data_IF_949696888770
#
_entry.id   IF_949696888770
#
_cell.length_a   1.000
_cell.length_b   1.000
_cell.length_c   1.000
_cell.angle_alpha   90.00
_cell.angle_beta   90.00
_cell.angle_gamma   90.00
#
_symmetry.space_group_name_H-M   'P 1'
#
loop_
_entity.id
_entity.type
_entity.pdbx_description
1 polymer ?
#
# COMPACT_ATOMS: atom_id res chain seq x y z
N UNK A 1 -0.93 8.78 -1.33
CA UNK A 1 -0.83 9.54 -2.76
C UNK A 1 -1.52 10.87 -2.72
N UNK A 2 -2.76 10.76 -1.82
CA UNK A 2 -3.89 12.01 -1.74
C UNK A 2 -3.02 13.25 -1.17
N UNK A 3 -1.95 13.15 -0.35
CA UNK A 3 -1.17 14.08 -0.03
C UNK A 3 -0.51 14.91 -0.96
N UNK A 4 -0.37 14.17 -2.55
CA UNK A 4 0.37 14.91 -3.70
C UNK A 4 -0.87 16.07 -4.47
N UNK A 5 -2.05 15.74 -4.08
CA UNK A 5 -3.21 16.19 -4.92
C UNK A 5 -3.51 17.69 -3.87
N UNK A 6 -3.19 17.78 -2.18
CA UNK A 6 -3.08 18.81 -1.45
C UNK A 6 -1.59 19.84 -1.10
N UNK A 7 -1.15 19.85 -2.39
CA UNK A 7 0.34 20.59 -3.08
C UNK A 7 1.64 20.56 -2.29
N UNK A 8 1.55 19.15 -1.65
CA UNK A 8 2.92 18.67 -1.21
C UNK A 8 3.62 17.88 -2.76
N UNK A 9 4.57 18.15 -2.69
CA UNK A 9 5.30 18.07 -4.10
C UNK A 9 6.13 16.64 -3.99
N UNK A 10 6.59 15.64 -5.17
CA UNK A 10 6.68 14.77 -4.85
C UNK A 10 8.03 14.56 -4.10
N UNK A 11 9.17 15.67 -4.65
CA UNK A 11 10.37 15.83 -3.63
C UNK A 11 10.16 15.98 -2.39
N UNK A 12 9.23 16.68 -1.52
CA UNK A 12 8.80 16.89 -0.19
C UNK A 12 8.51 15.34 0.30
N UNK A 13 7.74 14.48 -0.16
CA UNK A 13 7.63 13.71 -0.47
C UNK A 13 8.59 12.57 0.20
N UNK A 14 9.26 12.41 -0.89
CA UNK A 14 11.21 11.61 -0.80
C UNK A 14 11.91 11.92 -0.04
N UNK A 15 12.20 13.46 0.62
CA UNK A 15 12.81 14.15 1.49
C UNK A 15 12.28 13.83 3.03
N UNK A 16 10.96 13.11 3.25
CA UNK A 16 10.62 13.00 4.58
C UNK A 16 10.26 14.76 5.39
N UNK A 17 10.34 15.50 4.18
CA UNK A 17 9.84 16.80 4.38
C UNK A 17 8.62 17.48 5.25
N UNK A 18 7.46 16.45 5.42
CA UNK A 18 6.06 16.42 5.77
C UNK A 18 5.90 17.02 7.24
N UNK A 19 6.14 15.55 7.87
CA UNK A 19 6.06 16.25 9.32
C UNK A 19 7.32 14.74 10.38
N UNK A 20 7.28 15.01 11.26
CA UNK A 20 8.31 14.16 12.11
C UNK A 20 7.51 12.74 12.24
N UNK A 21 6.94 12.57 12.40
CA UNK A 21 5.95 11.41 11.80
C UNK A 21 5.55 10.70 10.86
N UNK A 22 6.61 11.06 9.79
CA UNK A 22 6.26 10.79 8.35
C UNK A 22 7.54 10.12 7.60
N UNK A 23 7.11 8.28 7.89
CA UNK A 23 8.16 7.38 7.71
C UNK A 23 7.85 7.18 5.66
N UNK A 24 9.18 7.51 5.47
CA UNK A 24 9.58 7.21 3.89
C UNK A 24 10.80 7.06 3.89
N UNK A 25 11.00 5.62 3.19
CA UNK A 25 12.51 5.70 2.90
C UNK A 25 13.48 5.36 3.95
N UNK A 26 13.04 5.45 4.95
CA UNK A 26 13.38 5.26 6.09
C UNK A 26 13.19 4.65 7.28
N UNK A 27 13.99 4.39 8.67
CA UNK A 27 13.94 3.04 9.70
C UNK A 27 13.63 4.07 11.27
N UNK A 28 13.26 3.21 12.01
CA UNK A 28 13.08 3.50 13.07
C UNK A 28 13.21 2.50 14.33
N UNK A 29 14.89 2.20 14.61
CA UNK A 29 15.20 1.04 15.92
C UNK A 29 14.06 1.50 16.90
N UNK A 30 13.46 0.29 17.46
CA UNK A 30 13.01 0.52 19.04
C UNK A 30 13.39 0.16 19.85
N UNK A 31 13.97 1.26 20.48
CA UNK A 31 14.98 1.27 21.64
C UNK A 31 14.97 -0.31 22.48
N UNK A 32 16.19 -0.85 23.10
CA UNK A 32 16.36 -1.85 23.55
C UNK A 32 15.77 -3.42 22.90
N UNK A 33 15.75 -3.43 21.71
CA UNK A 33 14.84 -4.64 20.96
C UNK A 33 16.00 -5.07 20.21
N UNK A 34 15.21 -5.80 19.35
CA UNK A 34 16.14 -6.53 17.91
C UNK A 34 15.11 -5.71 16.98
N UNK A 35 14.02 -4.95 17.15
CA UNK A 35 12.91 -4.89 16.03
C UNK A 35 13.54 -3.13 15.57
N UNK A 36 13.20 -3.22 14.00
CA UNK A 36 13.39 -2.14 13.12
C UNK A 36 11.70 -1.94 12.59
N UNK A 37 10.98 -0.75 12.23
CA UNK A 37 9.84 -0.17 11.98
C UNK A 37 10.74 0.21 10.38
N UNK A 38 10.51 0.14 9.56
CA UNK A 38 10.76 0.75 7.98
C UNK A 38 9.44 0.98 7.47
N UNK A 39 9.58 2.24 6.98
CA UNK A 39 8.26 2.81 5.72
C UNK A 39 9.02 3.21 4.65
N UNK A 40 7.66 2.63 3.77
CA UNK A 40 7.84 3.47 2.45
C UNK A 40 6.36 3.31 1.76
N UNK A 41 6.16 4.63 0.89
CA UNK A 41 5.03 4.61 0.74
C UNK A 41 3.89 3.86 -0.10
N UNK A 42 5.04 3.04 -0.98
CA UNK A 42 4.48 2.04 -2.21
C UNK A 42 4.03 2.87 -3.05
N UNK A 43 3.93 2.51 -3.91
CA UNK A 43 3.20 2.65 -5.85
C UNK A 43 2.73 1.74 -5.95
N UNK A 44 2.15 1.59 -7.50
CA UNK A 44 1.66 0.37 -8.17
C UNK A 44 2.39 0.81 -9.51
N UNK A 45 2.28 -0.80 -9.93
CA UNK A 45 3.25 -1.21 -11.33
C UNK A 45 2.25 -1.91 -12.22
N UNK A 46 1.22 -1.66 -12.09
CA UNK A 46 0.07 -2.60 -13.20
C UNK A 46 -0.27 -3.98 -12.80
N UNK A 47 0.56 -4.47 -11.96
CA UNK A 47 1.43 -5.94 -11.72
C UNK A 47 0.24 -6.88 -11.50
N UNK A 48 -0.72 -6.22 -10.52
CA UNK A 48 -1.99 -7.05 -10.12
C UNK A 48 -3.18 -7.57 -11.33
N UNK A 49 -3.14 -6.88 -12.72
CA UNK A 49 -4.00 -7.02 -13.88
C UNK A 49 -2.69 -7.42 -15.04
N UNK A 50 -1.99 -8.45 -15.39
CA UNK A 50 -1.38 -8.40 -15.96
C UNK A 50 -1.77 -8.79 -17.40
N UNK A 51 -3.24 -9.03 -17.80
CA UNK A 51 -3.91 -9.23 -19.05
C UNK A 51 -4.51 -7.70 -19.35
N UNK A 52 -4.24 -6.90 -18.74
CA UNK A 52 -4.42 -5.65 -19.44
C UNK A 52 -3.03 -4.98 -20.09
N UNK A 53 -3.56 -4.06 -20.88
CA UNK A 53 -1.86 -3.22 -21.40
C UNK A 53 -1.80 -2.16 -20.50
N UNK A 54 -0.16 -1.81 -20.53
CA UNK A 54 -0.10 -0.72 -19.80
C UNK A 54 -0.75 0.45 -20.50
N UNK A 55 -0.87 1.08 -21.17
CA UNK A 55 -1.53 2.02 -22.13
C UNK A 55 -3.41 2.24 -22.28
N UNK A 56 -3.63 0.72 -21.90
CA UNK A 56 -5.16 0.79 -21.37
C UNK A 56 -5.39 1.45 -20.10
N UNK A 57 -4.54 0.83 -19.25
CA UNK A 57 -4.18 0.94 -17.44
C UNK A 57 -4.01 2.56 -17.81
N UNK A 58 -3.57 3.48 -18.55
CA UNK A 58 -2.85 4.84 -18.62
C UNK A 58 -3.92 5.31 -18.69
N UNK A 59 -4.47 5.36 -20.41
CA UNK A 59 -5.73 5.92 -20.21
C UNK A 59 -6.82 5.92 -19.20
N UNK A 60 -7.65 4.60 -18.98
CA UNK A 60 -8.32 4.85 -17.78
C UNK A 60 -8.17 5.33 -17.08
N UNK A 61 -6.97 5.56 -15.87
CA UNK A 61 -6.06 6.21 -14.82
C UNK A 61 -6.83 7.60 -15.17
N UNK A 62 -6.11 7.97 -16.42
CA UNK A 62 -6.26 9.30 -16.87
C UNK A 62 -7.43 9.99 -16.90
N UNK A 63 -8.90 9.26 -16.74
CA UNK A 63 -10.44 9.48 -16.82
C UNK A 63 -11.14 9.23 -15.71
N UNK A 64 -10.51 8.02 -14.92
CA UNK A 64 -11.23 8.46 -14.37
C UNK A 64 -10.69 7.58 -12.64
N UNK A 65 -9.48 7.72 -12.51
CA UNK A 65 -8.98 7.61 -11.52
C UNK A 65 -8.42 8.78 -10.67
N UNK A 66 -8.69 8.98 -9.45
CA UNK A 66 -7.95 10.58 -8.40
C UNK A 66 -7.17 10.57 -8.96
N UNK A 67 -5.86 9.77 -9.06
CA UNK A 67 -4.29 10.08 -8.62
C UNK A 67 -3.93 10.45 -10.18
N UNK A 68 -4.65 10.68 -11.01
CA UNK A 68 -4.68 11.44 -12.31
C UNK A 68 -3.73 12.56 -12.63
N UNK A 69 -4.61 13.13 -11.29
CA UNK A 69 -4.04 15.03 -10.90
C UNK A 69 -2.68 14.63 -9.90
N UNK A 70 -2.05 13.50 -9.93
CA UNK A 70 -1.30 13.35 -8.96
C UNK A 70 -0.11 13.95 -9.49
N UNK A 71 1.25 14.88 -10.00
CA UNK A 71 2.08 15.24 -10.82
C UNK A 71 3.69 14.74 -9.77
N UNK A 72 4.07 13.98 -10.66
CA UNK A 72 4.88 13.65 -10.45
C UNK A 72 6.19 13.26 -11.72
N UNK A 73 7.53 13.21 -11.10
CA UNK A 73 9.14 13.20 -12.23
C UNK A 73 8.89 12.20 -13.65
N UNK A 74 8.35 11.16 -13.03
CA UNK A 74 8.28 10.03 -13.38
C UNK A 74 7.15 9.28 -14.14
N UNK A 75 7.33 7.75 -14.60
CA UNK A 75 5.85 7.02 -14.62
C UNK A 75 5.62 6.39 -13.16
N UNK A 76 4.31 5.48 -13.30
CA UNK A 76 4.27 4.57 -12.58
C UNK A 76 5.14 3.91 -12.36
N UNK A 77 5.78 2.98 -13.40
CA UNK A 77 6.31 1.53 -13.39
C UNK A 77 7.91 2.29 -12.84
N UNK A 78 8.23 3.75 -13.38
CA UNK A 78 9.65 3.90 -13.18
C UNK A 78 9.37 4.30 -11.08
N UNK A 79 8.10 5.03 -11.06
CA UNK A 79 8.08 5.02 -9.71
C UNK A 79 8.28 3.92 -8.53
N UNK A 80 7.32 3.06 -9.11
CA UNK A 80 7.51 2.04 -8.71
C UNK A 80 9.04 0.91 -8.31
N UNK A 81 9.58 0.94 -9.60
CA UNK A 81 11.38 0.74 -9.30
C UNK A 81 12.13 1.35 -8.59
N UNK A 82 11.46 3.12 -8.32
CA UNK A 82 12.53 3.68 -7.18
C UNK A 82 12.10 3.09 -6.13
N UNK A 83 10.59 2.54 -5.33
CA UNK A 83 10.27 2.05 -4.31
C UNK A 83 10.53 0.95 -4.08
N UNK A 84 10.76 -0.20 -5.02
CA UNK A 84 11.36 -1.90 -4.39
C UNK A 84 13.11 -1.25 -4.07
N UNK A 85 13.92 -0.30 -4.79
CA UNK A 85 14.92 -0.29 -4.77
C UNK A 85 15.73 0.23 -3.24
N UNK A 86 14.47 1.34 -3.12
CA UNK A 86 14.43 1.89 -1.30
C UNK A 86 14.10 1.29 -0.66
N UNK A 87 13.07 -0.03 -0.86
CA UNK A 87 12.81 -0.65 -0.28
C UNK A 87 14.03 -1.74 0.32
N UNK A 88 14.36 -2.17 -1.10
CA UNK A 88 15.51 -3.44 -1.05
C UNK A 88 16.88 -3.15 -0.23
N UNK A 89 17.21 -1.50 -0.24
CA UNK A 89 18.06 -0.93 0.40
C UNK A 89 17.69 -1.12 1.91
N UNK A 90 16.82 -0.76 2.46
CA UNK A 90 16.38 -0.39 3.73
C UNK A 90 16.43 -1.91 4.30
N UNK A 91 15.63 -3.09 3.85
CA UNK A 91 15.65 -4.58 4.45
C UNK A 91 17.21 -5.14 4.22
N UNK A 92 17.88 -4.81 3.52
CA UNK A 92 19.49 -5.14 3.32
C UNK A 92 19.89 -4.50 4.24
N UNK A 93 19.72 -3.66 5.18
CA UNK A 93 20.35 -2.68 6.43
C UNK A 93 19.90 -3.41 7.42
N UNK A 94 18.56 -3.43 7.13
CA UNK A 94 17.90 -4.50 8.86
C UNK A 94 18.57 -6.18 8.43
N UNK A 95 18.88 -6.75 7.47
CA UNK A 95 19.06 -7.62 7.51
C UNK A 95 20.63 -7.58 8.27
N UNK A 96 22.13 -7.13 8.00
CA UNK A 96 22.54 -6.90 7.89
C UNK A 96 22.75 -6.44 9.78
N UNK A 97 21.90 -5.31 10.12
CA UNK A 97 21.88 -5.35 11.39
C UNK A 97 21.50 -5.92 12.66
N UNK A 98 21.31 -7.52 11.74
CA UNK A 98 20.28 -8.51 12.62
C UNK A 98 18.54 -8.36 12.76
N UNK A 99 18.34 -7.04 12.52
CA UNK A 99 17.10 -6.70 13.40
C UNK A 99 15.56 -7.28 12.67
N UNK A 100 14.87 -7.65 12.81
CA UNK A 100 13.20 -8.12 13.07
C UNK A 100 12.61 -7.02 12.11
N UNK A 101 12.02 -7.07 11.50
CA UNK A 101 11.06 -5.68 10.63
C UNK A 101 9.78 -5.63 10.82
N UNK A 102 9.50 -4.79 11.13
CA UNK A 102 7.80 -4.28 10.32
C UNK A 102 8.25 -3.44 9.73
N UNK A 103 7.58 -3.98 8.25
CA UNK A 103 7.34 -3.29 7.14
C UNK A 103 5.77 -2.18 6.97
N UNK A 104 6.02 -0.95 6.96
CA UNK A 104 4.49 -0.03 6.73
C UNK A 104 5.22 0.50 5.39
N UNK A 105 4.06 0.01 4.71
CA UNK A 105 3.25 0.75 3.19
C UNK A 105 1.91 1.77 2.80
N UNK A 106 1.68 2.31 2.13
CA UNK A 106 -0.04 2.80 1.96
C UNK A 106 -0.16 1.76 1.00
N UNK A 107 0.51 1.48 -0.04
CA UNK A 107 0.00 0.76 -1.34
C UNK A 107 -0.39 -0.99 -0.49
N UNK A 108 -1.07 -1.41 -1.49
CA UNK A 108 -1.22 -2.72 -1.35
C UNK A 108 0.29 -3.41 -2.14
N UNK A 109 0.70 -4.46 -1.33
CA UNK A 109 1.72 -5.01 -1.38
C UNK A 109 2.06 -6.43 -1.57
N UNK A 110 0.81 -7.09 -1.98
CA UNK A 110 0.50 -8.26 -2.28
C UNK A 110 -1.40 -8.43 -2.88
N UNK A 111 -1.28 -9.72 -4.31
CA UNK A 111 -2.38 -10.02 -4.32
C UNK A 111 -3.60 -10.65 -3.47
N UNK A 112 -3.39 -11.27 -2.63
CA UNK A 112 -3.94 -11.65 -1.71
C UNK A 112 -4.52 -10.68 -0.73
N UNK A 113 -3.90 -9.57 -0.56
CA UNK A 113 -4.95 -8.31 -0.03
C UNK A 113 -5.74 -7.75 -1.05
N UNK A 114 -5.83 -8.13 -1.91
CA UNK A 114 -6.80 -7.53 -3.24
C UNK A 114 -8.42 -8.57 -3.04
N UNK A 115 -9.46 -8.38 -3.04
CA UNK A 115 -10.55 -8.76 -2.98
C UNK A 115 -10.70 -9.58 -3.95
N UNK A 116 -11.50 -10.15 -3.64
CA UNK A 116 -11.39 -11.65 -4.76
C UNK A 116 -13.27 -10.94 -5.59
N UNK A 117 -12.74 -11.39 -7.08
CA UNK A 117 -13.88 -10.49 -7.96
C UNK A 117 -15.21 -11.20 -7.37
N UNK A 118 -16.61 -10.27 -7.03
CA UNK A 118 -17.33 -10.26 -6.99
C UNK A 118 -18.47 -11.40 -7.89
N UNK A 119 -19.19 -12.23 -7.50
CA UNK A 119 -19.94 -13.23 -8.14
C UNK A 119 -21.12 -12.30 -8.73
N UNK A 120 -21.17 -11.18 -8.83
CA UNK A 120 -22.51 -10.46 -9.04
C UNK A 120 -21.45 -9.37 -10.48
N UNK A 121 -20.65 -9.62 -10.42
CA UNK A 121 -19.54 -8.82 -11.96
C UNK A 121 -19.82 -10.37 -12.84
N UNK A 122 -21.19 -9.74 -13.72
CA UNK A 122 -21.00 -11.10 -15.19
C UNK A 122 -20.71 -11.02 -16.37
N UNK A 123 -20.58 -9.43 -16.36
CA UNK A 123 -20.48 -8.68 -18.15
C UNK A 123 -18.96 -8.48 -18.26
N UNK A 124 -18.18 -8.48 -19.01
CA UNK A 124 -17.08 -8.05 -19.09
C UNK A 124 -16.37 -6.69 -19.36
N UNK A 125 -17.11 -5.89 -19.42
CA UNK A 125 -16.93 -4.77 -19.07
C UNK A 125 -16.80 -4.37 -17.36
N UNK A 126 -17.69 -5.01 -16.44
CA UNK A 126 -17.09 -4.80 -15.36
C UNK A 126 -16.60 -5.46 -14.98
N UNK A 127 -16.08 -6.94 -15.70
CA UNK A 127 -14.80 -7.11 -15.17
C UNK A 127 -13.72 -6.67 -16.13
N UNK A 128 -13.90 -5.76 -16.67
CA UNK A 128 -12.35 -5.19 -17.33
C UNK A 128 -12.23 -3.97 -16.22
N UNK A 129 -13.23 -3.31 -15.56
CA UNK A 129 -13.42 -2.25 -14.33
C UNK A 129 -12.93 -2.77 -13.35
N UNK A 130 -13.50 -4.06 -12.86
CA UNK A 130 -12.36 -4.43 -11.76
C UNK A 130 -11.32 -4.40 -12.03
N UNK A 131 -10.57 -4.85 -12.95
CA UNK A 131 -8.86 -5.33 -13.47
C UNK A 131 -8.75 -3.85 -13.15
N UNK A 132 -9.39 -3.17 -14.09
CA UNK A 132 -8.71 -1.52 -13.83
C UNK A 132 -8.07 -0.68 -12.56
N UNK A 133 -9.02 -1.02 -11.61
CA UNK A 133 -8.99 -0.81 -10.29
C UNK A 133 -7.98 -1.31 -9.69
N UNK A 134 -7.99 -2.80 -9.59
CA UNK A 134 -7.02 -3.52 -9.10
C UNK A 134 -5.38 -3.08 -9.65
N UNK A 135 -4.84 -2.99 -10.86
CA UNK A 135 -4.02 -2.38 -11.50
C UNK A 135 -3.67 -1.04 -11.04
N UNK A 136 -4.19 -0.50 -10.09
CA UNK A 136 -4.14 0.56 -9.38
C UNK A 136 -3.86 0.77 -7.78
N UNK A 137 -3.82 -0.35 -7.70
CA UNK A 137 -4.00 -0.79 -6.13
C UNK A 137 -2.41 -0.86 -5.32
N UNK A 138 -1.53 -1.43 -6.03
CA UNK A 138 -0.34 -1.57 -5.81
C UNK A 138 0.59 -2.61 -6.21
N UNK A 139 1.54 -3.41 -5.54
CA UNK A 139 2.36 -3.92 -6.60
C UNK A 139 2.43 -5.39 -5.78
N UNK A 140 2.45 -6.54 -7.30
CA UNK A 140 3.22 -7.62 -6.75
C UNK A 140 4.73 -7.84 -6.77
N UNK A 141 5.37 -6.97 -7.25
CA UNK A 141 6.54 -6.97 -7.17
C UNK A 141 7.59 -6.99 -5.94
N UNK A 142 6.18 -5.39 -4.96
CA UNK A 142 6.79 -5.36 -3.80
C UNK A 142 6.41 -6.54 -3.36
N UNK A 143 5.48 -7.27 -3.47
CA UNK A 143 4.75 -8.46 -2.37
C UNK A 143 6.07 -9.66 -2.53
N UNK A 144 6.81 -9.93 -3.53
CA UNK A 144 7.48 -10.58 -3.99
C UNK A 144 9.33 -10.42 -3.02
N UNK A 145 9.52 -9.11 -3.24
CA UNK A 145 10.38 -8.42 -2.34
C UNK A 145 10.08 -8.28 -1.00
N UNK A 146 9.12 -8.53 -0.45
CA UNK A 146 8.99 -8.41 1.20
C UNK A 146 9.57 -10.61 1.43
N UNK A 147 9.02 -10.86 0.33
CA UNK A 147 9.07 -12.36 0.65
C UNK A 147 10.24 -12.73 0.69
N UNK A 148 11.34 -12.45 -0.39
CA UNK A 148 13.03 -12.64 -0.19
C UNK A 148 13.63 -11.93 1.50
N UNK A 149 12.96 -11.60 2.72
CA UNK A 149 13.15 -10.93 3.76
C UNK A 149 12.90 -11.73 4.61
N UNK A 150 13.58 -12.68 5.42
CA UNK A 150 12.15 -13.40 5.79
C UNK A 150 12.41 -12.94 7.91
N UNK A 151 13.50 -11.66 7.70
CA UNK A 151 13.46 -10.81 8.89
C UNK A 151 12.29 -10.00 9.05
N UNK A 152 11.42 -9.85 7.70
CA UNK A 152 10.13 -8.91 7.79
C UNK A 152 8.56 -10.04 8.62
N UNK A 153 8.35 -9.74 9.65
CA UNK A 153 7.93 -10.52 10.54
C UNK A 153 6.33 -9.75 9.91
N UNK A 154 6.17 -8.83 10.31
CA UNK A 154 4.96 -7.90 9.90
C UNK A 154 4.68 -6.53 8.63
N UNK A 155 3.76 -7.15 8.18
CA UNK A 155 3.38 -6.08 6.94
C UNK A 155 2.18 -5.32 7.32
N UNK A 156 2.60 -3.63 7.43
CA UNK A 156 1.10 -2.93 7.78
C UNK A 156 0.65 -2.04 6.13
N UNK A 157 -0.37 -2.09 5.39
CA UNK A 157 -0.74 -1.45 4.44
C UNK A 157 -2.05 -1.09 4.76
N UNK A 158 -2.49 0.27 3.64
CA UNK A 158 -3.71 0.65 3.56
C UNK A 158 -4.22 0.47 2.49
N UNK A 159 -4.19 1.99 1.78
CA UNK A 159 -5.15 1.81 0.40
C UNK A 159 -6.29 1.55 0.13
N UNK A 160 -6.85 0.52 0.11
CA UNK A 160 -8.10 -0.40 0.06
C UNK A 160 -8.99 0.06 1.32
N UNK A 161 -9.77 1.02 1.13
CA UNK A 161 -10.37 1.56 2.56
C UNK A 161 -11.52 0.51 2.64
N UNK A 162 -11.56 -0.89 2.77
CA UNK A 162 -12.62 -1.66 3.49
C UNK A 162 -11.31 -2.54 4.65
N UNK A 163 -12.18 -3.54 5.26
CA UNK A 163 -11.65 -4.80 5.52
C UNK A 163 -11.39 -5.68 4.79
N UNK A 164 -10.20 -5.73 5.62
CA UNK A 164 -9.50 -7.17 4.85
C UNK A 164 -8.86 -7.87 6.22
N UNK A 165 -8.84 -9.04 6.44
CA UNK A 165 -8.69 -10.06 7.79
C UNK A 165 -7.58 -10.23 7.41
N UNK A 166 -6.29 -10.37 8.49
CA UNK A 166 -5.26 -10.47 8.55
C UNK A 166 -4.73 -11.86 8.07
N UNK A 167 -3.98 -11.40 7.02
CA UNK A 167 -3.16 -13.25 6.19
C UNK A 167 -2.09 -13.09 6.43
N UNK A 168 -1.38 -14.85 6.56
CA UNK A 168 -0.09 -14.76 6.34
C UNK A 168 0.94 -15.82 5.26
N UNK A 169 1.86 -14.98 4.69
CA UNK A 169 2.61 -15.57 3.73
C UNK A 169 3.95 -15.90 4.63
N UNK A 170 4.25 -17.08 4.36
CA UNK A 170 5.47 -17.98 5.02
C UNK A 170 5.24 -16.76 6.76
N UNK A 171 6.63 -16.70 7.44
CA UNK A 171 6.47 -16.45 8.90
C UNK A 171 6.42 -14.49 8.62
N UNK A 172 5.25 -14.08 7.79
CA UNK A 172 5.52 -12.50 7.05
C UNK A 172 3.70 -12.22 7.55
N UNK A 173 3.23 -11.58 8.69
CA UNK A 173 1.73 -11.14 9.06
C UNK A 173 1.43 -10.51 8.21
N UNK A 174 0.32 -10.00 7.19
CA UNK A 174 -0.22 -8.80 6.75
C UNK A 174 -1.68 -8.61 7.78
N UNK A 175 -1.38 -7.17 7.96
CA UNK A 175 -2.23 -6.19 8.32
C UNK A 175 -2.64 -5.21 7.74
N UNK A 176 -4.35 -4.87 7.25
CA UNK A 176 -4.91 -3.99 6.43
C UNK A 176 -5.21 -2.68 7.75
N UNK A 177 -4.69 -1.61 7.47
CA UNK A 177 -4.93 -0.70 8.64
C UNK A 177 -5.68 0.28 7.87
N UNK A 178 -6.39 0.02 6.63
CA UNK A 178 -7.09 1.41 5.89
C UNK A 178 -8.43 1.50 7.12
N UNK A 179 -8.51 3.06 7.60
CA UNK A 179 -9.79 3.56 7.86
C UNK A 179 -10.51 3.99 6.37
N UNK A 180 -11.63 3.51 6.77
CA UNK A 180 -12.94 4.33 5.94
C UNK A 180 -13.16 5.41 5.47
N UNK A 181 -13.89 5.70 4.47
CA UNK A 181 -13.86 7.62 4.01
C UNK A 181 -14.40 8.22 4.75
N UNK A 182 -14.76 9.38 5.07
CA UNK A 182 -15.50 9.79 5.97
C UNK A 182 -16.90 10.55 5.52
N UNK A 183 -17.13 10.12 4.11
CA UNK A 183 -17.84 10.64 3.06
C UNK A 183 -18.80 9.28 3.34
N UNK A 184 -20.38 9.92 3.52
CA UNK A 184 -21.62 8.76 4.12
C UNK A 184 -22.68 8.28 3.03
N UNK A 185 -22.04 8.63 1.80
CA UNK A 185 -22.52 8.44 0.49
C UNK A 185 -22.81 7.34 -0.18
N UNK A 186 -21.66 6.05 0.11
CA UNK A 186 -21.74 4.81 -0.58
C UNK A 186 -22.40 3.73 -0.20
N UNK A 187 -23.47 3.12 -0.42
CA UNK A 187 -24.75 2.17 0.04
C UNK A 187 -23.73 1.21 0.22
N UNK A 188 -22.39 0.56 -0.33
CA UNK A 188 -21.80 -0.61 0.23
C UNK A 188 -20.70 -0.95 1.39
N UNK A 189 -20.86 0.10 2.33
CA UNK A 189 -19.66 -0.14 3.25
C UNK A 189 -20.44 -0.57 4.57
N UNK A 190 -20.62 -1.65 5.31
CA UNK A 190 -20.64 -1.78 6.84
C UNK A 190 -20.19 -0.64 7.61
N UNK A 191 -18.67 0.12 7.34
CA UNK A 191 -18.36 0.95 8.12
C UNK A 191 -18.96 2.05 8.21
N UNK A 192 -20.40 2.56 7.41
CA UNK A 192 -20.70 3.76 6.80
C UNK A 192 -21.77 4.04 8.34
N UNK A 193 -21.57 3.08 9.74
CA UNK A 193 -22.19 3.11 11.59
C UNK A 193 -21.24 3.61 11.77
N UNK A 194 -20.06 3.52 11.55
CA UNK A 194 -18.87 3.99 12.74
C UNK A 194 -17.99 4.89 12.11
N UNK A 195 -18.08 5.95 13.50
CA UNK A 195 -17.24 7.23 13.35
C UNK A 195 -15.20 7.05 12.56
N UNK A 196 -14.80 8.32 12.69
CA UNK A 196 -13.76 7.41 12.23
C UNK A 196 -12.73 7.28 13.35
N UNK A 197 -12.90 7.76 14.33
CA UNK A 197 -12.22 7.69 15.53
C UNK A 197 -12.63 6.03 15.96
N UNK A 198 -13.73 5.29 15.85
CA UNK A 198 -14.58 4.03 16.34
C UNK A 198 -13.45 3.40 15.24
N UNK A 199 -13.68 3.30 13.99
CA UNK A 199 -12.85 2.78 12.73
C UNK A 199 -11.53 2.75 13.32
N UNK A 200 -10.64 3.54 13.20
CA UNK A 200 -9.45 3.94 13.91
C UNK A 200 -8.92 3.02 14.92
N UNK A 201 -10.03 3.10 16.35
CA UNK A 201 -9.82 1.96 17.40
C UNK A 201 -9.45 0.80 17.40
N UNK A 202 -11.02 0.14 16.09
CA UNK A 202 -10.97 -1.15 15.88
C UNK A 202 -10.13 -1.72 14.90
N UNK A 203 -9.65 -0.91 13.93
CA UNK A 203 -8.04 -1.23 13.24
C UNK A 203 -6.60 -1.19 13.89
N UNK A 204 -6.37 -0.38 15.23
CA UNK A 204 -5.45 -0.62 15.62
C UNK A 204 -5.23 -2.06 16.30
N UNK A 205 -3.43 -2.48 15.92
CA UNK A 205 -3.18 -4.10 16.18
C UNK A 205 -2.02 -3.64 17.34
N UNK A 206 -1.78 -4.26 18.68
CA UNK A 206 -1.03 -4.31 19.42
C UNK A 206 -0.11 -5.57 19.24
N UNK A 207 1.04 -5.50 18.62
CA UNK A 207 2.00 -6.60 18.46
C UNK A 207 2.95 -6.73 20.04
N UNK A 208 3.13 -7.82 20.39
CA UNK A 208 3.64 -8.28 21.93
C UNK A 208 5.28 -8.12 21.24
N UNK A 209 6.16 -7.37 21.47
CA UNK A 209 7.70 -7.74 20.57
C UNK A 209 8.74 -7.62 21.71
#
# INVERSE_FOLDING_TARGET
NHDMLKNITFTELENNNISDFYLHNAYIDIPNTDWRIIGNNGWYDYSFSPTLTEDEIKRWKNTYWIDAGIKQPMSDNEREQLVLQQSRQQFELAKQAKKKVIFITHFVPNSKALWSKPATLKSDKEIRIFKMVNALLGSQHLGKLIQDYPEIKYVFYGHVHGWHEPFQIADTTYLNQAVGVRKKKRKYHEWQKYTFMDQWKYRMNIINI
#
